data_IF_091434486239
#
_entry.id   IF_091434486239
#
_cell.length_a   1.000
_cell.length_b   1.000
_cell.length_c   1.000
_cell.angle_alpha   90.00
_cell.angle_beta   90.00
_cell.angle_gamma   90.00
#
_symmetry.space_group_name_H-M   'P 1'
#
loop_
_entity.id
_entity.type
_entity.pdbx_description
1 polymer ?
#
# COMPACT_ATOMS: atom_id res chain seq x y z
N UNK A 1 26.06 -13.08 -19.24
CA UNK A 1 25.47 -12.42 -18.04
C UNK A 1 24.29 -12.12 -18.46
N UNK A 2 23.23 -12.61 -16.69
CA UNK A 2 22.29 -12.04 -16.82
C UNK A 2 22.04 -10.72 -16.30
N UNK A 3 21.54 -9.97 -17.60
CA UNK A 3 21.93 -8.32 -16.73
C UNK A 3 20.76 -8.34 -15.79
N UNK A 4 20.46 -7.42 -14.77
CA UNK A 4 19.17 -7.03 -13.91
C UNK A 4 18.31 -6.49 -14.93
N UNK A 5 17.14 -7.09 -15.23
CA UNK A 5 16.01 -6.44 -15.61
C UNK A 5 15.66 -5.12 -15.51
N UNK A 6 15.29 -4.21 -16.55
CA UNK A 6 14.91 -2.95 -16.55
C UNK A 6 13.85 -2.48 -15.48
N UNK A 7 13.02 -3.40 -15.39
CA UNK A 7 11.46 -3.09 -14.59
C UNK A 7 11.61 -4.04 -13.50
N UNK A 8 11.84 -5.17 -13.56
CA UNK A 8 11.82 -6.05 -12.34
C UNK A 8 12.22 -7.42 -12.82
N UNK A 9 12.47 -8.25 -11.51
CA UNK A 9 12.75 -9.56 -11.20
C UNK A 9 11.96 -10.51 -12.09
N UNK A 10 10.62 -10.69 -11.76
CA UNK A 10 9.76 -10.79 -12.59
C UNK A 10 8.88 -10.58 -13.58
N UNK A 11 9.13 -10.48 -14.65
CA UNK A 11 8.69 -9.45 -15.31
C UNK A 11 7.20 -10.31 -15.87
N UNK A 12 7.06 -11.26 -16.20
CA UNK A 12 6.00 -12.25 -16.52
C UNK A 12 4.81 -11.88 -15.38
N UNK A 13 5.15 -11.68 -14.37
CA UNK A 13 4.15 -12.33 -12.98
C UNK A 13 3.42 -10.99 -12.87
N UNK A 14 4.71 -9.77 -13.14
CA UNK A 14 4.41 -8.60 -12.50
C UNK A 14 3.25 -7.80 -13.77
N UNK A 15 3.89 -8.23 -15.19
CA UNK A 15 2.71 -7.77 -16.16
C UNK A 15 1.37 -8.30 -15.97
N UNK A 16 1.66 -9.44 -15.82
CA UNK A 16 0.07 -10.07 -15.38
C UNK A 16 -0.90 -9.44 -14.29
N UNK A 17 -0.20 -8.94 -13.02
CA UNK A 17 -1.19 -8.39 -12.21
C UNK A 17 -1.40 -7.04 -12.50
N UNK A 18 -0.63 -6.11 -13.36
CA UNK A 18 -0.53 -5.23 -13.72
C UNK A 18 -1.78 -4.81 -14.45
N UNK A 19 -2.07 -5.94 -15.20
CA UNK A 19 -3.50 -6.06 -16.22
C UNK A 19 -4.05 -6.04 -15.65
N UNK A 20 -4.23 -6.99 -14.66
CA UNK A 20 -5.30 -7.20 -14.16
C UNK A 20 -6.28 -6.48 -13.36
N UNK A 21 -4.95 -5.52 -12.32
CA UNK A 21 -5.60 -4.75 -11.82
C UNK A 21 -6.25 -3.42 -12.63
N UNK A 22 -5.47 -2.96 -13.86
CA UNK A 22 -6.24 -2.04 -14.69
C UNK A 22 -7.14 -2.26 -15.08
N UNK A 23 -7.72 -4.14 -15.66
CA UNK A 23 -8.68 -4.53 -16.04
C UNK A 23 -9.77 -3.98 -14.90
N UNK A 24 -9.51 -4.23 -14.09
CA UNK A 24 -10.26 -4.27 -12.78
C UNK A 24 -10.71 -2.98 -12.66
N UNK A 25 -10.02 -1.85 -12.50
CA UNK A 25 -10.70 -0.38 -12.32
C UNK A 25 -11.34 -0.25 -13.62
N UNK A 26 -11.01 -0.60 -14.87
CA UNK A 26 -11.89 -0.17 -16.06
C UNK A 26 -13.55 -1.46 -16.05
N UNK A 27 -13.48 -2.16 -15.52
CA UNK A 27 -14.39 -3.14 -15.03
C UNK A 27 -15.59 -2.52 -13.64
N UNK A 28 -15.42 -2.39 -13.15
CA UNK A 28 -15.57 -2.00 -11.21
C UNK A 28 -15.14 -0.48 -11.16
N UNK A 29 -15.18 0.31 -11.78
CA UNK A 29 -14.59 1.71 -11.41
C UNK A 29 -14.26 2.78 -12.84
N UNK A 30 -15.47 2.20 -14.21
CA UNK A 30 -15.50 2.87 -15.15
C UNK A 30 -13.93 3.56 -15.72
N UNK A 31 -12.84 3.05 -14.95
CA UNK A 31 -11.37 3.43 -15.40
C UNK A 31 -11.09 4.56 -14.84
N UNK A 32 -11.99 5.02 -13.85
CA UNK A 32 -11.26 6.19 -12.83
C UNK A 32 -11.07 5.36 -11.70
N UNK A 33 -9.11 5.73 -11.49
CA UNK A 33 -8.40 5.09 -10.54
C UNK A 33 -8.98 5.97 -9.15
N UNK A 34 -9.21 6.94 -9.10
CA UNK A 34 -9.68 7.82 -8.05
C UNK A 34 -10.87 7.34 -7.50
N UNK A 35 -11.29 7.11 -8.19
CA UNK A 35 -13.25 6.32 -7.72
C UNK A 35 -13.05 5.01 -6.41
N UNK A 36 -11.99 4.38 -6.44
CA UNK A 36 -11.52 3.61 -5.70
C UNK A 36 -11.68 4.40 -4.01
N UNK A 37 -11.17 5.41 -3.92
CA UNK A 37 -11.19 5.89 -2.17
C UNK A 37 -12.08 7.46 -2.76
N UNK A 38 -12.39 8.30 -3.32
CA UNK A 38 -12.85 9.48 -3.63
C UNK A 38 -13.83 9.91 -2.95
N UNK A 39 -14.99 8.77 -3.12
CA UNK A 39 -16.61 8.52 -2.78
C UNK A 39 -16.34 7.55 -1.81
N UNK A 40 -15.63 7.23 -0.98
CA UNK A 40 -15.63 6.09 0.40
C UNK A 40 -16.41 6.91 1.70
N UNK A 41 -17.34 6.09 2.12
CA UNK A 41 -17.81 7.04 3.79
C UNK A 41 -17.38 6.69 4.43
N UNK A 42 -16.17 5.53 5.13
CA UNK A 42 -15.33 5.16 5.88
C UNK A 42 -14.01 4.47 5.27
N UNK A 43 -13.78 4.64 6.89
CA UNK A 43 -12.14 3.84 6.24
C UNK A 43 -12.10 2.05 6.19
N UNK A 44 -13.42 1.27 6.78
CA UNK A 44 -13.24 -0.03 6.28
C UNK A 44 -13.90 -0.10 4.69
N UNK A 45 -14.58 0.85 4.62
CA UNK A 45 -15.18 0.93 2.74
C UNK A 45 -13.51 0.86 2.14
N UNK A 46 -13.28 2.24 2.24
CA UNK A 46 -12.12 2.12 1.53
C UNK A 46 -11.15 0.85 1.68
N UNK A 47 -10.79 0.04 3.16
CA UNK A 47 -9.77 -0.46 3.24
C UNK A 47 -10.54 -2.33 2.25
N UNK A 48 -11.68 -2.43 2.43
CA UNK A 48 -12.37 -3.42 1.34
C UNK A 48 -12.39 -2.82 -0.12
N UNK A 49 -12.43 -1.68 -0.43
CA UNK A 49 -12.36 -1.59 -1.72
C UNK A 49 -10.89 -1.74 -2.71
N UNK A 50 -9.61 -1.50 -1.25
CA UNK A 50 -8.41 -1.72 -1.65
C UNK A 50 -8.11 -3.10 -1.82
N UNK A 51 -8.64 -4.28 -1.00
CA UNK A 51 -8.56 -5.41 -0.84
C UNK A 51 -9.22 -6.09 -2.09
N UNK A 52 -10.32 -5.61 -2.65
CA UNK A 52 -10.75 -5.77 -3.90
C UNK A 52 -9.81 -6.05 -5.12
N UNK A 53 -8.75 -5.30 -4.74
CA UNK A 53 -8.00 -4.28 -5.98
C UNK A 53 -6.91 -6.39 -6.68
N UNK A 54 -6.58 -6.40 -7.58
CA UNK A 54 -6.17 -7.63 -8.16
C UNK A 54 -4.70 -7.69 -7.27
N UNK A 55 -4.07 -8.21 -6.50
CA UNK A 55 -2.76 -8.54 -6.10
C UNK A 55 -2.10 -7.57 -4.49
N UNK A 56 -3.46 -7.14 -3.83
CA UNK A 56 -3.47 -6.25 -2.70
C UNK A 56 -3.90 -7.25 -1.67
N UNK A 57 -3.11 -7.92 -0.57
CA UNK A 57 -3.52 -9.03 0.22
C UNK A 57 -4.03 -7.58 1.74
N UNK A 58 -4.60 -8.51 3.06
CA UNK A 58 -4.87 -7.25 3.42
C UNK A 58 -3.42 -6.44 4.50
N UNK A 59 -1.99 -6.72 4.18
CA UNK A 59 -1.05 -5.91 4.67
C UNK A 59 -1.09 -4.81 3.81
N UNK A 60 -0.88 -5.10 2.35
CA UNK A 60 -0.73 -3.77 1.50
C UNK A 60 -2.00 -3.10 1.19
N UNK A 61 -3.03 -3.53 1.72
CA UNK A 61 -4.44 -2.58 1.46
C UNK A 61 -4.49 -1.61 2.35
N UNK A 62 -4.42 -2.39 3.89
CA UNK A 62 -4.15 -1.35 5.13
C UNK A 62 -2.56 -0.04 4.94
N UNK A 63 -1.72 -0.41 4.55
CA UNK A 63 -0.39 0.19 4.01
C UNK A 63 -0.78 1.03 3.07
N UNK A 64 -1.79 0.97 2.02
CA UNK A 64 -2.53 1.78 1.31
C UNK A 64 -3.56 2.65 1.55
N UNK A 65 -4.19 2.41 2.27
CA UNK A 65 -5.08 3.18 3.57
C UNK A 65 -3.96 4.47 4.35
N UNK A 66 -3.24 3.93 4.96
CA UNK A 66 -2.20 5.02 5.06
C UNK A 66 -1.44 5.61 3.94
N UNK A 67 -0.91 4.82 3.37
CA UNK A 67 0.04 6.16 2.10
C UNK A 67 -0.99 7.32 1.75
N UNK A 68 -2.43 6.84 1.49
CA UNK A 68 -3.88 8.06 1.29
C UNK A 68 -3.76 8.92 2.36
N UNK A 69 -3.97 8.32 3.65
CA UNK A 69 -3.80 10.02 4.57
C UNK A 69 -2.87 10.24 5.09
N UNK A 70 -1.56 9.38 4.88
CA UNK A 70 -0.10 10.22 5.19
C UNK A 70 0.02 11.21 4.25
N UNK A 71 -0.07 11.05 3.19
CA UNK A 71 0.53 11.32 1.58
C UNK A 71 -0.37 12.31 0.83
N UNK A 72 -1.54 11.97 0.80
CA UNK A 72 -2.98 12.54 -0.14
C UNK A 72 -3.77 13.42 0.69
N UNK A 73 -3.82 13.28 2.11
CA UNK A 73 -4.99 13.85 2.91
C UNK A 73 -6.28 13.30 2.88
N UNK A 74 -6.12 11.79 2.10
CA UNK A 74 -7.84 11.03 2.20
C UNK A 74 -7.82 10.68 3.30
N UNK A 75 -8.91 10.87 4.09
CA UNK A 75 -9.16 10.48 5.70
C UNK A 75 -10.92 10.27 5.81
N UNK A 76 -11.29 9.11 5.02
CA UNK A 76 -12.80 9.30 5.36
C UNK A 76 -12.19 8.61 7.19
N UNK A 77 -13.79 9.02 7.53
CA UNK A 77 -13.84 8.54 9.05
C UNK A 77 -13.47 7.38 9.45
N UNK A 78 -12.82 7.01 10.35
CA UNK A 78 -12.38 5.57 11.01
C UNK A 78 -11.11 5.23 10.07
N UNK A 79 -10.81 6.04 9.36
CA UNK A 79 -9.11 5.06 8.79
C UNK A 79 -7.65 5.10 9.05
N UNK A 80 -7.59 5.52 10.84
CA UNK A 80 -7.05 5.23 11.60
C UNK A 80 -6.87 3.17 11.99
N UNK A 81 -8.38 2.98 12.29
CA UNK A 81 -8.43 1.35 12.91
C UNK A 81 -8.61 0.70 10.82
N UNK A 82 -9.00 1.41 10.51
CA UNK A 82 -8.41 0.41 9.17
C UNK A 82 -7.10 0.28 8.84
N UNK A 83 -6.04 1.41 8.64
CA UNK A 83 -4.52 0.97 8.69
C UNK A 83 -4.08 0.28 9.68
N UNK A 84 -4.83 0.25 10.83
CA UNK A 84 -4.05 -0.74 12.59
C UNK A 84 -2.76 0.16 12.48
N UNK A 85 -1.79 -0.80 12.86
CA UNK A 85 -0.75 0.01 13.06
C UNK A 85 0.13 0.67 12.24
N UNK A 86 -0.21 0.74 11.02
CA UNK A 86 0.61 1.49 10.12
C UNK A 86 0.02 3.01 10.08
N UNK A 87 -1.31 3.30 11.11
CA UNK A 87 -1.74 4.73 10.93
C UNK A 87 -1.03 5.52 12.07
N UNK A 88 -0.07 4.60 12.77
CA UNK A 88 0.91 5.42 13.56
C UNK A 88 2.00 6.78 13.30
N UNK A 89 2.76 6.82 14.05
CA UNK A 89 4.59 7.81 13.32
C UNK A 89 5.27 7.02 13.65
N UNK A 90 5.32 5.55 13.70
CA UNK A 90 6.32 4.90 12.98
C UNK A 90 6.83 4.48 11.73
N UNK A 91 8.00 4.28 11.42
CA UNK A 91 9.02 4.25 10.23
C UNK A 91 8.65 2.81 9.68
N UNK A 92 7.20 2.57 9.59
CA UNK A 92 6.83 1.21 9.51
C UNK A 92 6.97 0.26 8.32
N UNK A 93 7.05 1.73 6.97
CA UNK A 93 5.97 0.98 5.67
C UNK A 93 6.31 2.10 4.63
N UNK A 94 6.01 1.96 3.43
CA UNK A 94 6.37 3.42 2.47
C UNK A 94 5.10 4.25 2.67
N UNK A 95 4.42 4.26 3.79
CA UNK A 95 3.22 4.75 3.91
C UNK A 95 4.48 6.27 4.52
N UNK A 96 5.38 5.66 5.49
CA UNK A 96 6.47 6.57 5.81
C UNK A 96 7.39 7.31 5.52
N UNK A 97 7.67 7.30 4.03
CA UNK A 97 8.86 7.94 3.46
C UNK A 97 8.11 9.24 2.47
N UNK A 98 8.59 10.16 2.83
CA UNK A 98 8.25 11.49 1.87
C UNK A 98 10.23 11.98 1.49
N UNK A 99 11.21 11.32 2.02
CA UNK A 99 12.23 11.78 1.83
C UNK A 99 13.17 10.57 1.41
N UNK A 100 14.18 10.63 1.13
CA UNK A 100 15.64 9.54 1.11
C UNK A 100 16.27 8.98 2.57
N UNK A 101 15.88 10.36 3.40
CA UNK A 101 15.92 10.68 5.13
C UNK A 101 15.21 9.24 5.69
N UNK A 102 13.79 9.67 5.59
CA UNK A 102 12.71 8.90 5.88
C UNK A 102 12.83 6.91 5.10
N UNK A 103 13.29 7.11 3.84
CA UNK A 103 13.71 6.10 3.44
C UNK A 103 14.64 5.34 4.59
N UNK A 104 15.56 5.54 4.53
CA UNK A 104 17.01 5.27 5.23
C UNK A 104 16.21 4.97 6.78
N UNK A 105 15.52 5.68 7.51
CA UNK A 105 14.71 5.33 8.94
C UNK A 105 13.70 4.01 8.60
N UNK A 106 12.65 3.59 7.49
CA UNK A 106 12.14 2.48 7.79
C UNK A 106 12.97 1.30 7.42
N UNK A 107 14.32 1.37 6.61
CA UNK A 107 14.89 0.39 6.36
C UNK A 107 15.50 0.17 7.63
N UNK A 108 16.48 0.77 8.51
CA UNK A 108 16.77 0.70 9.91
C UNK A 108 16.16 0.14 10.93
N UNK A 109 14.78 0.64 10.85
CA UNK A 109 13.68 -0.17 11.37
C UNK A 109 13.51 -1.32 11.48
N UNK A 110 12.78 -1.51 9.84
CA UNK A 110 13.01 -3.03 9.88
C UNK A 110 13.71 -3.79 9.90
N UNK A 111 15.42 -3.39 9.82
CA UNK A 111 15.99 -4.36 10.04
C UNK A 111 16.26 -4.74 11.73
N UNK A 112 15.73 -3.77 12.19
CA UNK A 112 15.83 -3.44 13.78
C UNK A 112 14.58 -4.84 14.12
N UNK A 113 13.64 -4.68 13.96
CA UNK A 113 12.32 -5.46 13.93
C UNK A 113 12.26 -7.04 13.85
N UNK A 114 13.06 -6.91 12.77
CA UNK A 114 13.09 -8.69 11.83
C UNK A 114 14.49 -9.24 12.91
N UNK A 115 15.53 -8.11 13.62
CA UNK A 115 16.43 -9.06 14.48
C UNK A 115 15.27 -9.44 15.42
N UNK A 116 14.43 -9.25 16.09
CA UNK A 116 13.78 -9.08 17.17
C UNK A 116 12.67 -10.34 16.75
N UNK A 117 12.89 -10.85 15.43
CA UNK A 117 11.61 -11.65 14.61
C UNK A 117 10.31 -11.32 14.99
N UNK A 118 10.30 -9.76 15.20
CA UNK A 118 8.95 -9.19 14.65
C UNK A 118 8.92 -8.70 13.10
N UNK A 119 7.41 -8.57 12.75
CA UNK A 119 7.05 -7.65 11.39
C UNK A 119 6.40 -6.60 11.63
N UNK A 120 5.80 -5.81 10.05
CA UNK A 120 5.95 -4.58 10.40
C UNK A 120 4.36 -3.82 10.97
N UNK A 121 3.91 -5.13 11.41
CA UNK A 121 2.57 -5.15 11.86
C UNK A 121 2.32 -5.12 13.40
N UNK A 122 3.98 -5.82 14.20
CA UNK A 122 3.92 -6.21 15.40
C UNK A 122 4.54 -4.23 16.02
#
# INVERSE_FOLDING_TARGET
>A
VRTKPALHRFPASMAKRIQDLCRHLVDVHDGDAAAVWRDVRSGAELLDRLRDLPGYGDEKARIFVAILAKRFGVRPPGWEEAAGPFADDTPRSVADIDSPEALARVRDWKKAQKARGRSKAD
#
